data_IF_424028248508
#
_entry.id   IF_424028248508
#
_cell.length_a   1.000
_cell.length_b   1.000
_cell.length_c   1.000
_cell.angle_alpha   90.00
_cell.angle_beta   90.00
_cell.angle_gamma   90.00
#
_symmetry.space_group_name_H-M   'P 1'
#
loop_
_entity.id
_entity.type
_entity.pdbx_description
1 polymer ?
#
# COMPACT_ATOMS: atom_id res chain seq x y z
N UNK A 1 -29.44 7.19 76.63
CA UNK A 1 -30.26 8.39 77.17
C UNK A 1 -29.72 9.90 77.03
N UNK A 2 -30.13 10.58 76.68
CA UNK A 2 -29.80 12.34 76.25
C UNK A 2 -29.69 13.32 77.70
N UNK A 3 -29.86 14.26 77.47
CA UNK A 3 -28.68 14.93 76.92
C UNK A 3 -28.09 16.20 77.72
N UNK A 4 -27.07 16.85 77.40
CA UNK A 4 -27.26 18.48 78.14
C UNK A 4 -26.79 19.58 77.67
N UNK A 5 -27.20 21.06 77.77
CA UNK A 5 -26.88 21.84 77.65
C UNK A 5 -26.16 23.13 78.15
N UNK A 6 -25.20 24.64 77.58
CA UNK A 6 -24.85 25.86 78.20
C UNK A 6 -24.31 25.76 78.61
N UNK A 7 -23.89 27.04 78.89
CA UNK A 7 -22.43 27.28 78.46
C UNK A 7 -22.13 28.83 80.21
N UNK A 8 -21.00 29.31 79.63
CA UNK A 8 -20.71 31.02 80.19
C UNK A 8 -19.35 31.24 80.72
N UNK A 9 -19.16 32.48 80.74
CA UNK A 9 -17.84 33.00 81.54
C UNK A 9 -16.69 32.83 80.60
N UNK A 10 -15.57 33.93 80.38
CA UNK A 10 -15.34 34.90 80.58
C UNK A 10 -14.38 35.47 82.18
N UNK A 11 -13.55 36.16 82.13
CA UNK A 11 -12.87 37.21 81.54
C UNK A 11 -11.24 36.98 80.77
N UNK A 12 -10.15 37.52 81.32
CA UNK A 12 -10.28 38.45 82.06
C UNK A 12 -8.53 39.22 81.47
N UNK A 13 -8.33 40.63 82.13
CA UNK A 13 -7.15 41.35 81.40
C UNK A 13 -5.78 41.37 81.76
N UNK A 14 -4.59 41.50 81.24
CA UNK A 14 -3.85 42.06 81.52
C UNK A 14 -3.45 43.37 80.84
N UNK A 15 -2.46 44.45 81.27
CA UNK A 15 -2.39 45.75 80.59
C UNK A 15 -1.39 45.92 79.18
N UNK A 16 -0.84 46.60 78.73
CA UNK A 16 -1.15 48.03 78.09
C UNK A 16 0.59 48.38 79.00
N UNK A 17 1.06 49.04 77.88
CA UNK A 17 1.26 50.41 77.43
C UNK A 17 2.36 50.53 76.47
N UNK A 18 1.92 51.78 75.27
CA UNK A 18 2.28 52.97 74.90
C UNK A 18 3.42 52.85 73.71
N UNK A 19 3.15 53.66 72.59
CA UNK A 19 4.21 54.11 71.84
C UNK A 19 4.43 54.38 70.43
N UNK A 20 4.39 55.07 69.80
CA UNK A 20 4.89 55.51 68.39
C UNK A 20 4.19 55.39 67.11
N UNK A 21 3.79 56.52 66.54
CA UNK A 21 3.62 56.84 65.50
C UNK A 21 4.14 56.06 63.93
N UNK A 22 2.60 56.12 62.93
CA UNK A 22 2.99 55.68 61.92
C UNK A 22 4.23 55.99 60.85
N UNK A 23 4.18 54.91 59.93
CA UNK A 23 4.46 55.39 58.41
C UNK A 23 4.10 54.04 57.53
N UNK A 24 3.98 54.09 56.60
CA UNK A 24 3.22 52.79 55.64
C UNK A 24 4.12 52.57 54.60
N UNK A 25 4.09 51.39 54.55
CA UNK A 25 4.39 50.83 52.88
C UNK A 25 3.73 49.65 52.46
N UNK A 26 3.63 49.44 50.79
CA UNK A 26 2.79 48.47 50.22
C UNK A 26 3.56 46.98 49.88
N UNK A 27 2.97 46.15 50.17
CA UNK A 27 3.81 44.43 50.48
C UNK A 27 2.61 43.73 49.90
N UNK A 28 2.20 43.89 48.39
CA UNK A 28 0.52 43.09 47.66
C UNK A 28 1.30 41.64 47.33
N UNK A 29 2.16 41.02 47.94
CA UNK A 29 2.31 39.30 47.41
C UNK A 29 1.84 38.44 46.26
N UNK A 30 2.16 38.62 44.92
CA UNK A 30 1.81 38.51 43.45
C UNK A 30 2.17 36.65 43.78
N UNK A 31 1.49 35.80 44.11
CA UNK A 31 1.67 34.40 43.71
C UNK A 31 1.37 34.24 42.29
N UNK A 32 2.50 34.92 41.15
CA UNK A 32 2.70 33.96 39.36
C UNK A 32 2.22 32.65 39.84
N UNK A 33 1.09 32.02 39.51
CA UNK A 33 1.28 30.63 39.57
C UNK A 33 1.25 30.58 37.80
N UNK A 34 2.32 29.97 37.36
CA UNK A 34 2.94 29.60 36.66
C UNK A 34 2.00 27.99 36.08
N UNK A 35 1.43 28.59 35.34
CA UNK A 35 0.57 27.15 34.57
C UNK A 35 1.20 26.54 33.76
N UNK A 36 1.99 26.03 33.77
CA UNK A 36 2.26 24.86 32.93
C UNK A 36 1.62 24.00 32.26
N UNK A 37 1.25 24.54 30.94
CA UNK A 37 0.29 23.87 30.24
C UNK A 37 0.94 22.77 29.66
N UNK A 38 0.42 21.38 29.79
CA UNK A 38 1.06 20.25 30.12
C UNK A 38 0.62 19.79 28.45
N UNK A 39 1.39 20.22 27.00
CA UNK A 39 0.61 19.67 25.96
C UNK A 39 0.57 18.37 25.79
N UNK A 40 -0.99 17.75 25.94
CA UNK A 40 -1.54 16.55 25.68
C UNK A 40 -0.60 16.19 24.75
N UNK A 41 0.11 14.83 24.94
CA UNK A 41 0.90 14.12 23.76
C UNK A 41 -0.21 13.95 22.31
N UNK A 42 -0.11 15.22 21.41
CA UNK A 42 -0.80 15.32 20.20
C UNK A 42 -1.28 13.49 19.92
N UNK A 43 -2.60 13.24 19.97
CA UNK A 43 -2.97 12.05 18.90
C UNK A 43 -3.58 12.23 17.65
N UNK A 44 -3.11 11.12 17.12
CA UNK A 44 -2.65 10.63 15.53
C UNK A 44 -4.28 10.88 14.96
N UNK A 45 -4.27 12.06 14.01
CA UNK A 45 -4.93 11.98 13.20
C UNK A 45 -6.07 11.15 12.25
N UNK A 46 -7.09 11.04 13.33
CA UNK A 46 -7.98 9.83 12.77
C UNK A 46 -8.17 10.04 11.31
N UNK A 47 -8.24 8.43 11.07
CA UNK A 47 -8.85 7.89 9.33
C UNK A 47 -9.99 8.69 9.47
N UNK A 48 -10.36 9.04 7.98
CA UNK A 48 -11.30 9.98 7.46
C UNK A 48 -12.08 8.86 7.22
N UNK A 49 -13.54 9.03 7.24
CA UNK A 49 -14.80 8.26 6.35
C UNK A 49 -14.99 9.39 5.41
N UNK A 50 -14.93 9.00 4.23
CA UNK A 50 -14.60 9.47 2.65
C UNK A 50 -16.14 8.81 2.35
N UNK A 51 -16.65 9.45 1.51
CA UNK A 51 -17.81 9.59 0.40
C UNK A 51 -16.85 9.29 -0.70
N UNK A 52 -16.94 7.97 -1.38
CA UNK A 52 -16.61 7.62 -2.98
C UNK A 52 -17.00 8.52 -3.86
N UNK A 53 -17.85 9.50 -3.82
CA UNK A 53 -18.15 10.98 -4.85
C UNK A 53 -17.06 11.84 -4.75
N UNK A 54 -16.82 11.85 -3.38
CA UNK A 54 -15.58 12.94 -3.10
C UNK A 54 -14.17 13.29 -3.87
N UNK A 55 -13.96 11.45 -4.04
CA UNK A 55 -12.45 10.98 -4.05
C UNK A 55 -12.63 9.87 -5.47
N UNK A 56 -13.43 10.13 -6.23
CA UNK A 56 -13.37 9.10 -7.43
C UNK A 56 -14.25 9.91 -8.47
N UNK A 57 -13.82 9.18 -9.94
CA UNK A 57 -14.66 9.86 -10.88
C UNK A 57 -16.07 9.33 -11.59
N UNK A 58 -17.14 9.75 -12.07
CA UNK A 58 -18.49 9.40 -12.61
C UNK A 58 -18.06 7.95 -12.57
N UNK A 59 -17.49 7.84 -13.87
CA UNK A 59 -17.34 6.91 -14.33
C UNK A 59 -16.29 5.36 -13.35
N UNK A 60 -15.17 6.36 -12.31
CA UNK A 60 -15.10 5.13 -12.02
C UNK A 60 -15.93 4.73 -10.50
N UNK A 61 -17.19 5.70 -10.29
CA UNK A 61 -18.07 5.39 -9.30
C UNK A 61 -18.81 3.97 -9.63
N UNK A 62 -19.62 4.33 -11.30
CA UNK A 62 -20.53 3.76 -11.83
C UNK A 62 -20.11 3.04 -13.53
N UNK A 63 -19.80 2.50 -13.92
CA UNK A 63 -19.94 1.56 -15.32
C UNK A 63 -20.82 1.08 -15.74
N UNK A 64 -20.94 0.41 -16.93
CA UNK A 64 -21.97 -0.88 -17.54
C UNK A 64 -22.39 -2.08 -16.31
N UNK A 65 -20.96 -2.35 -15.71
CA UNK A 65 -21.03 -3.92 -15.01
C UNK A 65 -20.71 -3.58 -13.48
N UNK A 66 -19.93 -1.96 -13.57
CA UNK A 66 -19.84 -1.76 -11.85
C UNK A 66 -20.33 -0.89 -10.84
N UNK A 67 -20.43 -0.81 -10.18
CA UNK A 67 -20.66 -0.16 -8.85
C UNK A 67 -19.64 0.33 -7.56
N UNK A 68 -18.89 1.08 -7.14
CA UNK A 68 -18.51 1.67 -6.03
C UNK A 68 -19.26 1.99 -4.75
N UNK A 69 -19.33 1.09 -3.86
CA UNK A 69 -20.07 1.09 -2.42
C UNK A 69 -19.70 2.94 -2.27
N UNK A 70 -20.90 3.53 -1.18
CA UNK A 70 -20.50 5.04 -0.86
C UNK A 70 -19.78 5.41 0.03
N UNK A 71 -19.69 4.42 1.04
CA UNK A 71 -18.72 4.40 2.38
C UNK A 71 -17.16 4.17 1.45
N UNK A 72 -16.30 4.75 2.04
CA UNK A 72 -14.75 4.17 1.65
C UNK A 72 -14.32 4.38 3.19
N UNK A 73 -13.78 3.09 3.25
CA UNK A 73 -12.91 2.97 4.53
C UNK A 73 -11.14 3.47 4.36
N UNK A 74 -10.89 4.09 5.12
CA UNK A 74 -9.32 4.66 5.12
C UNK A 74 -8.50 3.97 6.09
N UNK A 75 -7.82 3.00 6.14
CA UNK A 75 -6.97 2.25 6.83
C UNK A 75 -5.73 1.78 6.59
N UNK A 76 -4.69 3.29 7.39
CA UNK A 76 -3.50 3.43 7.09
C UNK A 76 -3.57 4.37 6.02
N UNK A 77 -2.77 4.49 4.80
CA UNK A 77 -3.04 5.80 3.96
C UNK A 77 -3.60 5.12 2.20
N UNK A 78 -4.16 4.11 2.33
CA UNK A 78 -4.97 3.56 1.24
C UNK A 78 -6.42 4.02 1.56
N UNK A 79 -7.29 4.14 0.43
CA UNK A 79 -8.26 4.51 0.08
C UNK A 79 -9.13 2.67 -0.33
N UNK A 80 -9.75 1.91 0.75
CA UNK A 80 -10.64 0.74 0.72
C UNK A 80 -11.89 1.02 -0.04
N UNK A 81 -11.77 0.36 -1.66
CA UNK A 81 -13.29 0.60 -2.16
C UNK A 81 -13.72 -0.86 -1.93
N UNK A 82 -15.24 -1.42 -1.88
CA UNK A 82 -15.78 -1.92 -2.38
C UNK A 82 -17.07 -2.12 -3.89
N UNK A 83 -16.68 -2.84 -4.38
CA UNK A 83 -16.86 -3.01 -6.08
C UNK A 83 -17.97 -3.99 -5.76
N UNK A 84 -19.13 -3.79 -6.29
CA UNK A 84 -20.54 -4.56 -6.43
C UNK A 84 -20.46 -4.64 -8.19
N UNK A 85 -20.54 -6.00 -8.50
CA UNK A 85 -20.84 -6.76 -9.89
C UNK A 85 -21.46 -7.64 -10.30
N UNK A 86 -22.32 -8.11 -11.26
CA UNK A 86 -23.20 -9.11 -11.86
C UNK A 86 -22.19 -10.33 -11.88
N UNK A 87 -20.75 -10.04 -11.75
CA UNK A 87 -19.69 -11.18 -11.79
C UNK A 87 -18.99 -11.05 -10.11
N UNK A 88 -19.59 -10.80 -8.98
CA UNK A 88 -19.48 -10.45 -7.68
C UNK A 88 -18.97 -9.27 -6.97
N UNK A 89 -18.44 -9.33 -5.85
CA UNK A 89 -18.06 -8.41 -5.13
C UNK A 89 -16.67 -8.17 -4.97
N UNK A 90 -15.77 -6.99 -5.60
CA UNK A 90 -13.93 -7.08 -5.82
C UNK A 90 -13.40 -5.77 -4.36
N UNK A 91 -12.65 -6.02 -4.30
CA UNK A 91 -12.19 -5.25 -3.37
C UNK A 91 -11.14 -4.65 -3.64
N UNK A 92 -10.79 -3.38 -3.70
CA UNK A 92 -9.96 -2.48 -4.57
C UNK A 92 -9.12 -1.48 -3.60
N UNK A 93 -7.56 -1.83 -3.46
CA UNK A 93 -6.71 -1.16 -2.29
C UNK A 93 -5.97 0.24 -3.02
N UNK A 94 -6.91 1.33 -3.08
CA UNK A 94 -6.19 2.46 -3.75
C UNK A 94 -6.74 2.72 -4.80
N UNK A 95 -6.75 4.24 -5.81
CA UNK A 95 -7.32 4.04 -6.50
C UNK A 95 -6.48 3.48 -8.32
N UNK A 96 -5.37 3.34 -7.82
CA UNK A 96 -4.62 2.51 -9.00
C UNK A 96 -5.33 0.98 -8.98
N UNK A 97 -5.30 0.49 -8.19
CA UNK A 97 -5.80 -0.53 -7.48
C UNK A 97 -7.39 -1.16 -8.20
N UNK A 98 -8.83 0.26 -8.12
CA UNK A 98 -9.65 0.51 -8.57
C UNK A 98 -9.96 0.30 -10.02
N UNK A 99 -8.93 1.33 -10.87
CA UNK A 99 -8.75 1.11 -12.17
C UNK A 99 -8.65 -0.08 -12.69
N UNK A 100 -7.73 -1.16 -12.10
CA UNK A 100 -7.56 -2.52 -12.37
C UNK A 100 -8.81 -3.25 -12.08
N UNK A 101 -9.38 -3.05 -10.92
CA UNK A 101 -10.43 -4.48 -10.59
C UNK A 101 -11.62 -4.14 -11.62
N UNK A 102 -11.93 -2.81 -11.96
CA UNK A 102 -12.94 -2.08 -13.38
C UNK A 102 -12.91 -2.47 -14.34
N UNK A 103 -11.22 -2.40 -14.40
CA UNK A 103 -10.80 -3.21 -16.20
C UNK A 103 -10.86 -4.71 -16.46
N UNK A 104 -11.08 -5.52 -14.96
CA UNK A 104 -10.88 -6.67 -14.41
C UNK A 104 -12.42 -7.15 -14.92
N UNK A 105 -13.75 -6.41 -14.09
CA UNK A 105 -15.45 -6.80 -14.24
C UNK A 105 -15.81 -6.15 -15.96
N UNK A 106 -14.97 -5.77 -16.50
CA UNK A 106 -15.67 -5.38 -17.84
C UNK A 106 -14.34 -6.72 -18.74
N UNK A 107 -13.46 -6.66 -18.20
CA UNK A 107 -12.64 -7.91 -18.98
C UNK A 107 -13.57 -9.50 -19.09
N UNK A 108 -14.27 -9.40 -17.50
CA UNK A 108 -15.28 -10.59 -17.42
C UNK A 108 -16.34 -10.46 -18.09
N UNK A 109 -16.92 -9.69 -18.17
CA UNK A 109 -18.50 -9.22 -19.38
C UNK A 109 -17.55 -9.66 -20.74
N UNK A 110 -16.93 -9.14 -21.35
CA UNK A 110 -16.75 -9.39 -22.90
C UNK A 110 -16.31 -10.97 -22.85
N UNK A 111 -15.74 -11.82 -22.10
CA UNK A 111 -15.17 -13.17 -21.89
C UNK A 111 -16.81 -13.94 -21.63
N UNK A 112 -17.62 -13.21 -21.06
CA UNK A 112 -18.89 -13.70 -20.87
C UNK A 112 -19.55 -14.10 -21.98
N UNK A 113 -19.44 -12.79 -23.01
CA UNK A 113 -20.03 -12.95 -24.00
C UNK A 113 -19.90 -13.89 -24.93
N UNK A 114 -18.66 -13.55 -25.29
CA UNK A 114 -17.95 -15.26 -26.01
C UNK A 114 -18.09 -16.55 -25.88
N UNK A 115 -18.42 -16.72 -24.64
CA UNK A 115 -18.22 -18.23 -23.91
C UNK A 115 -19.88 -17.89 -22.79
N UNK A 116 -20.87 -18.88 -23.41
CA UNK A 116 -22.23 -18.92 -22.34
C UNK A 116 -21.48 -20.20 -21.19
N UNK A 117 -20.34 -20.53 -21.27
CA UNK A 117 -19.81 -21.87 -20.66
C UNK A 117 -20.53 -21.72 -19.15
N UNK A 118 -21.15 -22.76 -18.67
CA UNK A 118 -21.27 -23.31 -16.89
C UNK A 118 -20.89 -21.98 -16.25
N UNK A 119 -19.16 -22.16 -16.50
CA UNK A 119 -18.15 -21.76 -15.52
C UNK A 119 -18.89 -19.92 -14.78
N UNK A 120 -19.46 -19.39 -16.25
CA UNK A 120 -20.00 -18.25 -15.89
C UNK A 120 -21.26 -18.01 -15.18
N UNK A 121 -22.03 -19.38 -15.16
CA UNK A 121 -23.48 -19.51 -14.44
C UNK A 121 -23.00 -19.56 -13.23
N UNK A 122 -22.32 -20.54 -12.32
CA UNK A 122 -21.88 -20.95 -11.01
C UNK A 122 -21.72 -19.27 -10.48
N UNK A 123 -20.31 -18.98 -11.43
CA UNK A 123 -19.85 -17.27 -10.61
C UNK A 123 -21.42 -16.27 -10.58
N UNK A 124 -22.00 -16.39 -11.02
CA UNK A 124 -23.24 -15.65 -11.66
C UNK A 124 -24.09 -15.63 -10.34
N UNK A 125 -24.80 -17.39 -10.32
CA UNK A 125 -25.57 -18.09 -9.57
C UNK A 125 -25.13 -16.94 -7.86
N UNK A 126 -24.20 -17.60 -7.43
CA UNK A 126 -23.90 -17.18 -6.05
C UNK A 126 -23.58 -16.05 -5.71
N UNK A 127 -23.47 -14.88 -7.27
CA UNK A 127 -23.39 -13.25 -6.49
C UNK A 127 -24.72 -12.53 -6.53
N UNK A 128 -25.57 -13.30 -6.91
CA UNK A 128 -26.89 -11.96 -7.15
C UNK A 128 -27.77 -12.22 -5.57
N UNK A 129 -27.21 -13.45 -4.69
CA UNK A 129 -27.88 -13.95 -3.48
C UNK A 129 -27.42 -12.95 -2.67
N UNK A 130 -26.12 -12.24 -2.66
CA UNK A 130 -25.18 -11.34 -1.74
C UNK A 130 -25.19 -9.94 -2.09
N UNK A 131 -25.74 -9.51 -3.46
CA UNK A 131 -26.35 -8.04 -3.83
C UNK A 131 -27.09 -7.33 -2.81
N UNK A 132 -28.13 -8.26 -2.09
CA UNK A 132 -29.60 -7.71 -1.50
C UNK A 132 -29.22 -7.82 0.21
N UNK A 133 -28.02 -8.41 0.21
CA UNK A 133 -27.38 -8.58 1.54
C UNK A 133 -26.17 -7.02 1.61
N UNK A 134 -25.58 -7.62 1.19
CA UNK A 134 -24.06 -5.85 1.11
C UNK A 134 -24.27 -5.11 1.45
N UNK A 135 -25.38 -3.99 1.17
CA UNK A 135 -26.00 -2.66 1.35
C UNK A 135 -25.92 -2.12 2.85
N UNK A 136 -26.70 -2.83 3.67
CA UNK A 136 -26.66 -2.98 5.09
C UNK A 136 -25.59 -2.67 5.74
N UNK A 137 -24.69 -3.50 5.95
CA UNK A 137 -23.44 -4.17 6.71
C UNK A 137 -22.11 -3.06 6.65
N UNK A 138 -22.51 -2.29 5.60
CA UNK A 138 -21.17 -0.95 5.35
C UNK A 138 -21.20 -0.18 6.05
N UNK A 139 -22.14 0.31 7.22
CA UNK A 139 -21.88 1.41 8.25
C UNK A 139 -21.66 0.72 10.00
N UNK A 140 -21.27 -0.67 9.97
CA UNK A 140 -21.50 -0.77 11.20
C UNK A 140 -19.97 -0.80 12.00
N UNK A 141 -20.02 0.45 13.02
CA UNK A 141 -18.15 0.64 13.81
C UNK A 141 -17.18 0.75 13.34
N UNK A 142 -17.11 1.70 12.36
CA UNK A 142 -15.49 2.51 12.39
C UNK A 142 -14.50 2.62 13.43
N UNK A 143 -15.16 2.39 14.92
CA UNK A 143 -14.06 2.68 16.29
C UNK A 143 -13.58 1.41 16.15
N UNK A 144 -13.52 0.12 16.40
CA UNK A 144 -13.20 -0.96 16.02
C UNK A 144 -12.42 -1.38 15.53
N UNK A 145 -12.37 -0.98 14.29
CA UNK A 145 -11.25 -1.83 13.19
C UNK A 145 -10.13 -0.52 13.40
N UNK A 146 -10.26 0.63 14.06
CA UNK A 146 -8.97 1.11 14.80
C UNK A 146 -7.93 0.56 15.73
N UNK A 147 -8.88 -0.17 16.34
CA UNK A 147 -7.91 -0.59 17.49
C UNK A 147 -7.36 -2.06 16.88
N UNK A 148 -6.92 -2.72 15.62
CA UNK A 148 -6.78 -3.51 15.05
C UNK A 148 -5.52 -3.27 14.01
N UNK A 149 -5.56 -2.13 14.01
CA UNK A 149 -4.64 -1.46 12.84
C UNK A 149 -2.79 -0.77 13.29
N UNK A 150 -2.94 -1.23 14.77
CA UNK A 150 -1.16 -0.59 15.29
C UNK A 150 -0.03 -1.72 14.21
N UNK A 151 -0.65 -2.90 14.32
CA UNK A 151 0.24 -3.38 13.66
C UNK A 151 1.19 -3.92 12.42
N UNK A 152 0.67 -2.68 11.34
CA UNK A 152 1.11 -2.16 10.20
C UNK A 152 2.28 -1.30 9.99
N UNK A 153 2.18 -0.54 10.79
CA UNK A 153 2.46 0.97 10.89
C UNK A 153 3.99 0.79 11.72
N UNK A 154 3.82 0.33 12.73
CA UNK A 154 5.40 -0.06 13.21
C UNK A 154 6.46 -0.55 12.50
N UNK A 155 6.59 -1.20 11.19
CA UNK A 155 7.19 -2.10 10.34
C UNK A 155 7.49 -1.05 9.01
N UNK A 156 7.01 0.47 9.10
CA UNK A 156 7.24 1.35 7.84
C UNK A 156 8.31 2.33 8.34
N UNK A 157 9.22 2.50 9.60
CA UNK A 157 10.57 2.83 9.62
C UNK A 157 11.25 2.45 10.70
N UNK A 158 10.75 0.54 10.46
CA UNK A 158 11.98 -0.10 11.18
C UNK A 158 12.71 -1.22 10.70
N UNK A 159 13.70 -1.65 10.05
CA UNK A 159 14.36 -2.53 9.13
C UNK A 159 16.00 -2.39 9.73
N UNK A 160 16.88 -1.48 10.74
CA UNK A 160 17.95 -0.82 11.56
C UNK A 160 18.50 -2.00 12.14
N UNK A 161 18.28 -3.18 12.18
CA UNK A 161 18.93 -3.84 13.36
C UNK A 161 18.15 -5.72 13.08
N UNK A 162 17.45 -5.95 11.63
CA UNK A 162 16.81 -7.42 11.28
C UNK A 162 17.62 -7.96 10.88
N UNK A 163 18.94 -7.42 10.22
CA UNK A 163 19.81 -7.93 9.03
C UNK A 163 21.25 -8.76 10.05
N UNK A 164 21.39 -8.07 10.87
CA UNK A 164 22.30 -8.59 11.52
C UNK A 164 22.15 -9.84 12.55
N UNK A 165 21.13 -9.88 12.97
CA UNK A 165 20.40 -11.00 14.05
C UNK A 165 19.64 -12.23 13.39
N UNK A 166 19.47 -12.13 12.12
CA UNK A 166 18.28 -13.37 11.13
C UNK A 166 20.10 -13.64 10.46
N UNK A 167 21.28 -13.35 9.96
CA UNK A 167 22.39 -13.46 9.48
C UNK A 167 23.16 -14.33 10.69
N UNK A 168 22.51 -13.83 11.92
CA UNK A 168 23.93 -15.09 12.99
C UNK A 168 22.46 -16.13 12.94
N UNK A 169 21.48 -15.63 13.39
CA UNK A 169 20.47 -17.17 13.37
C UNK A 169 19.93 -18.39 12.18
N UNK A 170 20.35 -17.42 10.84
CA UNK A 170 19.90 -18.45 9.69
C UNK A 170 21.52 -19.06 9.45
N UNK A 171 22.27 -19.34 10.61
CA UNK A 171 23.74 -20.03 10.22
C UNK A 171 23.76 -21.24 10.98
N UNK A 172 22.48 -21.30 11.99
CA UNK A 172 22.67 -22.57 12.71
C UNK A 172 21.15 -23.12 12.58
N UNK A 173 20.93 -24.01 11.67
CA UNK A 173 20.01 -25.21 12.06
C UNK A 173 19.42 -26.03 10.77
N UNK A 174 19.37 -27.16 10.41
CA UNK A 174 19.64 -27.90 9.18
C UNK A 174 18.66 -28.04 8.47
N UNK A 175 18.61 -28.84 6.74
CA UNK A 175 17.93 -28.36 5.87
C UNK A 175 16.54 -29.55 6.44
N UNK A 176 15.19 -28.54 6.33
CA UNK A 176 14.16 -28.82 6.88
C UNK A 176 13.88 -30.09 5.32
N UNK A 177 13.72 -31.19 5.62
CA UNK A 177 12.59 -32.27 4.87
C UNK A 177 11.72 -32.08 4.01
N UNK A 178 11.91 -31.60 3.10
CA UNK A 178 10.12 -31.23 2.30
C UNK A 178 9.36 -32.50 2.62
N UNK A 179 8.06 -31.89 2.22
CA UNK A 179 7.11 -32.83 2.53
C UNK A 179 6.69 -33.51 1.12
N UNK A 180 6.30 -35.22 1.05
CA UNK A 180 6.00 -35.50 -0.18
C UNK A 180 5.31 -35.27 -1.78
N UNK A 181 4.40 -34.62 -1.09
CA UNK A 181 3.66 -33.16 -2.17
C UNK A 181 4.68 -31.73 -2.62
N UNK A 182 5.71 -31.64 -1.94
CA UNK A 182 7.01 -30.66 -2.59
C UNK A 182 7.41 -32.01 -3.56
N UNK A 183 8.10 -32.73 -3.21
CA UNK A 183 8.75 -34.28 -3.62
C UNK A 183 8.10 -34.16 -4.89
N UNK A 184 6.95 -34.62 -4.92
CA UNK A 184 6.02 -34.51 -6.30
C UNK A 184 5.84 -33.72 -6.95
N UNK A 185 5.66 -32.26 -6.49
CA UNK A 185 5.86 -31.41 -7.95
C UNK A 185 7.43 -31.25 -7.86
N UNK A 186 8.43 -31.33 -7.46
CA UNK A 186 9.40 -31.57 -8.23
C UNK A 186 9.60 -32.13 -9.59
N UNK A 187 9.08 -33.15 -9.26
CA UNK A 187 8.77 -34.30 -10.49
C UNK A 187 8.40 -34.09 -11.67
N UNK A 188 7.60 -32.37 -11.95
CA UNK A 188 6.18 -32.74 -12.73
C UNK A 188 6.44 -31.58 -13.34
N UNK A 189 7.22 -30.26 -13.43
CA UNK A 189 7.73 -29.08 -14.10
C UNK A 189 6.64 -27.89 -13.18
N UNK A 190 7.70 -27.79 -11.37
CA UNK A 190 7.18 -26.62 -10.59
C UNK A 190 7.59 -25.74 -10.87
N UNK A 191 8.61 -25.11 -11.50
CA UNK A 191 8.69 -23.84 -11.85
C UNK A 191 7.49 -22.97 -12.58
N UNK A 192 6.96 -24.13 -12.75
CA UNK A 192 5.50 -22.76 -13.14
C UNK A 192 4.29 -22.77 -12.20
N UNK A 193 4.53 -23.75 -11.10
CA UNK A 193 3.82 -23.67 -10.32
C UNK A 193 4.15 -22.26 -8.75
N UNK A 194 5.38 -22.76 -8.77
CA UNK A 194 6.37 -21.68 -7.34
C UNK A 194 6.30 -20.34 -7.63
N UNK A 195 6.26 -20.21 -9.23
CA UNK A 195 6.38 -18.25 -9.88
C UNK A 195 4.74 -18.07 -9.93
N UNK A 196 3.91 -18.96 -9.51
CA UNK A 196 2.36 -18.20 -9.66
C UNK A 196 1.90 -18.23 -11.54
N UNK A 197 2.54 -18.77 -12.55
CA UNK A 197 2.23 -19.04 -13.99
C UNK A 197 1.61 -20.11 -14.31
N UNK A 198 1.26 -21.04 -13.36
CA UNK A 198 0.28 -22.15 -13.41
C UNK A 198 -1.36 -21.50 -13.97
N UNK A 199 -1.64 -22.40 -15.08
CA UNK A 199 -2.61 -22.00 -16.07
C UNK A 199 -2.39 -20.84 -17.24
N UNK A 200 -1.94 -20.25 -17.42
CA UNK A 200 -0.94 -18.84 -18.31
C UNK A 200 -0.01 -19.19 -19.63
N UNK A 201 -1.45 -20.70 -20.17
CA UNK A 201 -0.81 -20.85 -21.92
C UNK A 201 -0.95 -19.49 -22.49
N UNK A 202 -0.70 -19.80 -24.33
CA UNK A 202 -0.81 -19.05 -25.02
C UNK A 202 -2.44 -18.37 -25.33
N UNK A 203 -3.03 -19.64 -25.49
CA UNK A 203 -4.37 -19.19 -25.08
C UNK A 203 -5.17 -18.03 -23.94
N UNK A 204 -4.53 -18.45 -22.87
CA UNK A 204 -5.15 -17.10 -22.14
C UNK A 204 -4.74 -15.99 -22.39
N UNK A 205 -3.48 -15.84 -22.77
CA UNK A 205 -2.40 -14.69 -22.76
C UNK A 205 -3.15 -13.99 -24.20
N UNK A 206 -3.44 -14.72 -25.37
CA UNK A 206 -4.49 -13.94 -26.22
C UNK A 206 -5.28 -13.42 -26.11
N UNK A 207 -6.20 -14.10 -25.12
CA UNK A 207 -7.54 -13.91 -24.78
C UNK A 207 -7.27 -12.48 -23.87
N UNK A 208 -6.76 -12.89 -22.39
CA UNK A 208 -6.36 -11.46 -22.05
C UNK A 208 -5.88 -10.06 -22.46
N UNK A 209 -4.92 -10.42 -23.84
CA UNK A 209 -4.54 -9.43 -24.54
C UNK A 209 -5.95 -8.52 -24.91
N UNK A 210 -6.88 -9.15 -25.79
CA UNK A 210 -8.22 -9.30 -26.26
C UNK A 210 -9.10 -7.99 -25.90
N UNK A 211 -9.26 -8.47 -24.09
CA UNK A 211 -9.66 -7.81 -23.69
C UNK A 211 -8.85 -6.90 -22.55
N UNK A 212 -7.90 -6.61 -22.48
CA UNK A 212 -7.32 -5.73 -22.24
C UNK A 212 -5.99 -5.78 -20.74
N UNK A 213 -6.79 -7.19 -20.24
CA UNK A 213 -6.19 -7.05 -18.90
C UNK A 213 -5.56 -7.86 -18.49
N UNK A 214 -4.56 -7.99 -17.19
CA UNK A 214 -3.36 -9.27 -16.61
C UNK A 214 -4.09 -10.69 -16.86
N UNK A 215 -2.81 -11.45 -17.82
CA UNK A 215 -2.86 -12.62 -18.04
C UNK A 215 -2.21 -13.77 -16.59
N UNK A 216 -1.66 -13.00 -15.38
CA UNK A 216 -1.52 -13.23 -14.15
C UNK A 216 -1.71 -12.45 -13.21
N UNK A 217 -3.07 -11.82 -13.45
CA UNK A 217 -3.94 -11.68 -12.70
C UNK A 217 -4.26 -13.01 -11.20
N UNK A 218 -4.80 -11.75 -9.87
CA UNK A 218 -4.77 -12.70 -8.93
C UNK A 218 -6.72 -12.84 -8.42
N UNK A 219 -7.23 -12.37 -9.34
CA UNK A 219 -8.72 -12.22 -9.49
C UNK A 219 -8.76 -13.47 -10.11
N UNK A 220 -9.85 -14.44 -8.81
CA UNK A 220 -9.88 -15.43 -9.41
C UNK A 220 -11.04 -15.65 -10.58
N UNK A 221 -12.12 -14.89 -10.21
CA UNK A 221 -13.40 -14.53 -11.24
C UNK A 221 -12.75 -14.65 -12.86
N UNK A 222 -12.00 -13.46 -12.84
CA UNK A 222 -11.31 -13.14 -13.98
C UNK A 222 -10.54 -14.36 -14.35
N UNK A 223 -9.85 -14.78 -13.79
CA UNK A 223 -8.55 -16.01 -13.99
C UNK A 223 -9.25 -17.23 -14.64
N UNK A 224 -10.41 -17.64 -13.80
CA UNK A 224 -11.45 -18.99 -14.18
C UNK A 224 -12.02 -18.34 -15.84
N UNK A 225 -12.82 -16.84 -16.11
CA UNK A 225 -13.05 -16.89 -17.34
C UNK A 225 -12.17 -16.85 -18.31
N UNK A 226 -11.17 -16.48 -18.05
CA UNK A 226 -9.73 -16.81 -18.98
C UNK A 226 -9.46 -18.04 -19.58
N UNK A 227 -9.25 -18.71 -18.58
CA UNK A 227 -9.04 -20.49 -18.54
C UNK A 227 -9.95 -20.88 -19.37
N UNK A 228 -11.41 -20.88 -18.52
CA UNK A 228 -12.70 -21.46 -19.43
C UNK A 228 -12.91 -20.86 -21.05
N UNK A 229 -12.77 -19.28 -21.39
CA UNK A 229 -12.57 -19.36 -23.04
C UNK A 229 -11.55 -19.65 -23.51
N UNK A 230 -10.40 -19.62 -23.01
CA UNK A 230 -9.22 -20.21 -23.74
C UNK A 230 -9.39 -21.92 -23.82
N UNK A 231 -10.02 -22.45 -23.22
CA UNK A 231 -10.27 -24.08 -23.46
C UNK A 231 -11.27 -24.54 -24.11
N UNK A 232 -12.44 -23.25 -24.19
CA UNK A 232 -13.37 -23.45 -25.67
C UNK A 232 -12.80 -23.23 -26.89
N UNK A 233 -11.76 -21.79 -26.85
CA UNK A 233 -11.19 -21.83 -28.02
C UNK A 233 -10.07 -22.76 -28.41
N UNK A 234 -9.67 -23.57 -27.88
CA UNK A 234 -8.45 -24.43 -27.94
C UNK A 234 -9.76 -25.63 -28.29
N UNK A 235 -10.25 -26.02 -28.11
CA UNK A 235 -11.80 -27.00 -28.87
C UNK A 235 -12.11 -26.32 -30.12
N UNK A 236 -11.80 -25.44 -30.78
CA UNK A 236 -12.32 -24.95 -31.87
C UNK A 236 -13.66 -24.36 -32.13
N UNK A 237 -14.47 -24.47 -31.07
CA UNK A 237 -15.54 -24.25 -30.82
C UNK A 237 -16.40 -22.76 -30.81
N UNK A 238 -15.46 -21.61 -31.05
CA UNK A 238 -15.45 -20.64 -30.69
C UNK A 238 -15.50 -20.22 -32.67
N UNK A 239 -16.40 -19.51 -32.97
CA UNK A 239 -16.27 -18.74 -34.48
C UNK A 239 -15.33 -17.54 -34.64
N UNK A 240 -15.02 -17.15 -35.27
CA UNK A 240 -13.66 -15.84 -35.61
C UNK A 240 -14.75 -14.25 -35.39
N UNK A 241 -16.21 -14.49 -34.97
CA UNK A 241 -16.71 -13.50 -35.37
C UNK A 241 -16.48 -12.10 -34.17
N UNK A 242 -16.40 -12.55 -32.82
CA UNK A 242 -15.93 -11.89 -31.79
C UNK A 242 -14.55 -11.06 -31.57
N UNK A 243 -15.24 -9.78 -31.85
CA UNK A 243 -13.92 -8.47 -31.71
C UNK A 243 -14.28 -7.79 -30.71
N UNK A 244 -13.19 -7.62 -29.44
CA UNK A 244 -13.43 -6.94 -28.41
C UNK A 244 -12.94 -5.78 -28.52
N UNK A 245 -13.86 -4.81 -27.83
CA UNK A 245 -13.08 -3.08 -28.00
C UNK A 245 -11.75 -3.28 -26.94
N UNK A 246 -10.72 -2.89 -27.62
CA UNK A 246 -9.41 -2.78 -26.48
C UNK A 246 -9.35 -1.78 -25.80
N UNK A 247 -9.45 -1.33 -24.57
CA UNK A 247 -9.07 0.16 -24.47
C UNK A 247 -7.59 0.27 -24.54
N UNK A 248 -7.38 1.75 -24.77
CA UNK A 248 -5.57 2.02 -25.18
C UNK A 248 -5.33 2.23 -23.56
N UNK A 249 -4.16 1.15 -23.43
CA UNK A 249 -3.21 1.17 -22.70
C UNK A 249 -2.44 2.24 -23.07
N UNK A 250 -1.41 3.41 -21.87
CA UNK A 250 -0.55 4.22 -22.23
C UNK A 250 0.72 4.46 -21.14
N UNK A 251 1.86 4.83 -21.24
CA UNK A 251 3.13 4.83 -20.92
C UNK A 251 3.82 3.61 -20.66
N UNK A 252 4.73 3.38 -19.89
CA UNK A 252 5.34 1.70 -19.38
C UNK A 252 4.53 0.56 -19.39
N UNK A 253 3.17 1.39 -18.83
CA UNK A 253 2.23 -0.13 -18.36
C UNK A 253 1.51 -0.21 -19.83
N UNK A 254 1.85 -0.13 -20.97
CA UNK A 254 1.31 -0.66 -22.28
C UNK A 254 2.10 -1.54 -22.86
N UNK A 255 3.65 -0.96 -22.78
CA UNK A 255 4.99 -1.94 -23.33
C UNK A 255 5.06 -2.96 -22.21
N UNK A 256 4.63 -2.90 -20.95
CA UNK A 256 5.03 -3.97 -20.52
C UNK A 256 3.21 -4.70 -20.56
N UNK A 257 2.17 -4.47 -20.52
CA UNK A 257 1.21 -5.44 -21.16
C UNK A 257 1.44 -5.93 -22.27
N UNK A 258 1.91 -5.44 -23.49
CA UNK A 258 2.54 -6.11 -24.64
C UNK A 258 3.40 -7.43 -24.08
N UNK A 259 4.32 -6.88 -23.74
CA UNK A 259 5.41 -8.19 -22.90
C UNK A 259 4.72 -9.07 -22.26
N UNK A 260 3.85 -8.76 -21.39
CA UNK A 260 2.74 -10.21 -20.48
C UNK A 260 1.87 -10.87 -21.39
N UNK A 261 1.27 -10.12 -22.55
CA UNK A 261 0.25 -10.91 -23.62
C UNK A 261 1.19 -11.23 -24.63
N UNK A 262 2.31 -10.99 -25.05
CA UNK A 262 2.93 -11.65 -26.15
C UNK A 262 4.35 -12.79 -26.02
N UNK A 263 4.79 -12.31 -24.91
CA UNK A 263 5.83 -13.16 -24.09
C UNK A 263 5.43 -14.28 -23.82
N UNK A 264 6.39 -15.71 -23.92
CA UNK A 264 6.13 -16.78 -23.30
C UNK A 264 6.46 -16.54 -21.31
N UNK A 265 5.93 -17.59 -20.59
CA UNK A 265 5.95 -17.12 -19.11
C UNK A 265 7.66 -17.31 -18.70
N UNK A 266 8.36 -18.51 -19.53
CA UNK A 266 9.69 -18.70 -19.26
C UNK A 266 11.00 -17.73 -19.76
N UNK A 267 10.32 -16.95 -21.18
CA UNK A 267 11.11 -16.39 -21.96
C UNK A 267 11.11 -14.81 -20.67
N UNK A 268 10.15 -14.33 -20.44
CA UNK A 268 9.37 -13.50 -19.88
C UNK A 268 10.27 -13.83 -18.55
N UNK A 269 10.09 -14.32 -17.50
CA UNK A 269 11.38 -14.92 -16.67
C UNK A 269 12.67 -15.16 -17.05
N UNK A 270 13.64 -15.03 -18.15
CA UNK A 270 14.35 -14.92 -18.48
C UNK A 270 14.65 -13.70 -18.86
N UNK A 271 14.08 -12.70 -19.15
CA UNK A 271 14.43 -11.58 -19.69
C UNK A 271 14.19 -10.83 -18.41
N UNK A 272 13.44 -10.87 -17.25
CA UNK A 272 13.18 -10.28 -15.82
C UNK A 272 14.64 -11.05 -14.79
N UNK A 273 15.43 -11.73 -15.04
CA UNK A 273 16.48 -12.67 -14.49
C UNK A 273 17.76 -11.72 -15.36
N UNK A 274 17.61 -11.98 -16.76
CA UNK A 274 18.68 -10.46 -17.21
C UNK A 274 18.87 -9.38 -16.78
N UNK A 275 17.37 -8.75 -16.48
CA UNK A 275 17.53 -7.17 -15.41
C UNK A 275 17.93 -7.16 -14.39
N UNK A 276 17.69 -8.21 -13.48
CA UNK A 276 18.25 -8.13 -12.21
C UNK A 276 19.41 -8.43 -12.30
N UNK A 277 20.34 -9.31 -13.40
CA UNK A 277 21.63 -9.58 -13.22
C UNK A 277 22.25 -8.13 -13.93
N UNK A 278 21.72 -6.96 -14.51
CA UNK A 278 21.83 -5.88 -15.07
C UNK A 278 21.85 -5.12 -14.21
N UNK A 279 20.89 -4.99 -12.92
CA UNK A 279 20.58 -4.10 -12.24
C UNK A 279 21.89 -4.89 -10.84
N UNK A 280 22.95 -5.63 -10.84
CA UNK A 280 23.54 -6.08 -10.28
C UNK A 280 22.70 -6.49 -8.34
N UNK A 281 21.27 -7.23 -8.77
CA UNK A 281 20.94 -8.36 -7.94
C UNK A 281 21.71 -9.73 -7.76
N UNK A 282 22.13 -10.04 -6.70
CA UNK A 282 23.25 -11.20 -6.38
C UNK A 282 21.68 -12.44 -6.96
N UNK A 283 22.29 -13.97 -7.05
CA UNK A 283 21.56 -14.69 -7.66
C UNK A 283 20.67 -15.52 -6.11
N UNK A 284 20.87 -14.98 -5.17
CA UNK A 284 20.33 -15.48 -3.66
C UNK A 284 19.04 -14.40 -3.73
N UNK A 285 19.37 -13.33 -4.11
CA UNK A 285 18.19 -12.00 -3.65
C UNK A 285 17.47 -12.32 -5.27
N UNK A 286 17.59 -12.60 -6.25
CA UNK A 286 16.88 -12.73 -7.01
C UNK A 286 16.02 -13.80 -7.16
N UNK A 287 16.54 -14.90 -6.84
CA UNK A 287 15.73 -16.04 -6.43
C UNK A 287 15.15 -16.27 -5.30
N UNK A 288 15.02 -15.11 -4.07
CA UNK A 288 14.13 -14.88 -3.22
C UNK A 288 12.98 -13.69 -3.96
N UNK A 289 13.54 -13.14 -4.73
CA UNK A 289 12.49 -12.03 -5.31
C UNK A 289 11.24 -12.68 -6.22
N UNK A 290 11.94 -13.42 -6.76
CA UNK A 290 11.15 -14.10 -8.19
C UNK A 290 9.91 -15.57 -7.37
N UNK A 291 10.43 -16.00 -6.49
CA UNK A 291 9.88 -16.97 -5.64
C UNK A 291 8.62 -16.20 -4.49
N UNK A 292 8.52 -14.45 -4.25
CA UNK A 292 7.88 -14.31 -3.35
C UNK A 292 6.59 -14.49 -4.29
N UNK A 293 5.59 -15.23 -3.73
CA UNK A 293 4.33 -15.20 -4.49
C UNK A 293 3.20 -14.14 -4.03
N UNK A 294 3.47 -12.79 -3.54
CA UNK A 294 2.97 -11.54 -3.74
C UNK A 294 3.20 -10.77 -4.70
N UNK A 295 4.49 -11.14 -5.76
CA UNK A 295 4.76 -10.27 -7.23
C UNK A 295 4.48 -11.04 -7.56
N UNK A 296 3.22 -11.27 -8.52
CA UNK A 296 3.04 -11.60 -10.07
C UNK A 296 4.11 -11.26 -10.83
N UNK A 297 3.76 -12.34 -12.06
CA UNK A 297 4.79 -12.22 -13.56
C UNK A 297 4.91 -11.11 -14.11
N UNK A 298 3.75 -10.18 -14.30
CA UNK A 298 3.34 -9.02 -14.51
C UNK A 298 4.13 -7.84 -13.27
N UNK A 299 4.46 -7.92 -11.65
CA UNK A 299 4.32 -6.86 -11.30
C UNK A 299 6.34 -6.91 -10.97
N UNK A 300 6.74 -8.36 -11.21
CA UNK A 300 8.05 -8.69 -11.17
C UNK A 300 8.94 -8.06 -12.47
N UNK A 301 8.31 -8.24 -13.56
CA UNK A 301 8.20 -7.27 -15.12
C UNK A 301 8.46 -5.54 -14.82
N UNK A 302 7.05 -5.38 -13.73
CA UNK A 302 7.07 -3.35 -13.96
C UNK A 302 7.90 -3.26 -12.98
N UNK A 303 8.11 -3.84 -12.09
CA UNK A 303 9.20 -3.75 -11.42
C UNK A 303 10.89 -3.09 -12.22
N UNK A 304 11.19 -4.99 -12.29
CA UNK A 304 12.51 -4.88 -13.24
C UNK A 304 12.65 -3.86 -14.15
N UNK A 305 11.70 -3.85 -15.33
CA UNK A 305 11.27 -2.98 -16.41
C UNK A 305 11.37 -1.42 -15.78
N UNK A 306 10.91 -0.97 -14.84
CA UNK A 306 11.12 0.64 -14.09
C UNK A 306 12.66 0.67 -13.93
N UNK A 307 13.23 0.00 -12.85
CA UNK A 307 15.01 -0.36 -12.59
C UNK A 307 15.34 0.06 -13.44
N UNK A 308 15.39 -0.79 -14.79
CA UNK A 308 16.17 -0.96 -15.51
C UNK A 308 16.15 0.29 -16.63
N UNK A 309 15.24 0.78 -16.48
CA UNK A 309 14.97 1.76 -17.03
C UNK A 309 15.75 3.39 -16.49
N UNK A 310 15.83 2.65 -15.20
CA UNK A 310 16.32 4.38 -14.03
C UNK A 310 17.49 4.22 -13.77
N UNK A 311 18.39 3.02 -14.13
CA UNK A 311 19.67 2.17 -13.36
C UNK A 311 20.23 2.79 -12.46
N UNK A 312 19.52 3.13 -11.13
CA UNK A 312 19.62 4.20 -9.84
C UNK A 312 20.94 3.71 -9.01
N UNK A 313 21.71 4.06 -8.69
CA UNK A 313 22.58 3.27 -7.89
C UNK A 313 21.71 3.11 -6.26
N UNK A 314 21.94 1.63 -6.07
CA UNK A 314 21.16 0.79 -4.99
C UNK A 314 20.11 0.12 -5.80
N UNK A 315 19.83 0.34 -6.93
CA UNK A 315 18.94 -0.60 -7.28
C UNK A 315 18.67 -2.36 -6.51
N UNK A 316 19.69 -2.73 -6.26
CA UNK A 316 19.70 -4.10 -5.84
C UNK A 316 19.41 -4.15 -4.40
N UNK A 317 19.78 -3.64 -3.99
CA UNK A 317 19.27 -3.55 -2.09
C UNK A 317 17.38 -2.71 -2.30
N UNK A 318 16.78 -2.27 -3.38
CA UNK A 318 15.88 -2.02 -3.38
C UNK A 318 14.97 -3.12 -3.47
N UNK A 319 15.88 -4.00 -4.78
CA UNK A 319 15.12 -4.84 -5.10
C UNK A 319 14.72 -6.24 -4.05
N UNK A 320 15.84 -5.62 -3.09
CA UNK A 320 15.57 -6.73 -1.51
C UNK A 320 14.71 -6.52 -0.94
N UNK A 321 14.21 -5.14 -1.08
CA UNK A 321 13.61 -4.38 0.08
C UNK A 321 11.91 -4.81 -0.44
N UNK A 322 11.81 -5.07 -1.98
CA UNK A 322 10.26 -5.11 -2.54
C UNK A 322 10.25 -6.57 -2.09
N UNK A 323 11.05 -7.51 -2.21
CA UNK A 323 11.20 -8.84 -1.98
C UNK A 323 10.73 -9.00 -0.74
N UNK A 324 10.48 -7.57 0.30
CA UNK A 324 9.63 -8.00 2.06
C UNK A 324 8.54 -7.51 1.92
N UNK A 325 7.86 -7.78 0.82
CA UNK A 325 6.15 -7.48 0.74
C UNK A 325 5.55 -8.81 1.14
N UNK A 326 4.70 -8.72 1.90
CA UNK A 326 4.16 -9.86 2.84
C UNK A 326 2.44 -9.84 2.40
N UNK A 327 2.12 -8.61 1.59
CA UNK A 327 0.73 -8.84 1.49
C UNK A 327 0.75 -8.07 -0.61
N UNK A 328 -0.25 -8.25 -0.96
CA UNK A 328 -0.38 -7.66 -2.53
C UNK A 328 -0.84 -6.38 -2.32
N UNK A 329 -1.07 -5.70 -2.14
CA UNK A 329 -0.99 -4.12 -1.31
C UNK A 329 0.38 -3.52 -0.94
N UNK A 330 1.16 -4.35 -0.57
CA UNK A 330 2.51 -4.02 -0.26
C UNK A 330 3.59 -4.13 -1.41
N UNK A 331 3.08 -4.98 -2.26
CA UNK A 331 3.49 -5.82 -3.15
C UNK A 331 3.68 -4.39 -4.15
N UNK A 332 2.10 -4.23 -4.44
CA UNK A 332 1.46 -3.19 -5.20
C UNK A 332 1.85 -1.69 -4.87
N UNK A 333 2.17 -0.98 -3.89
CA UNK A 333 3.38 0.28 -3.56
C UNK A 333 4.33 0.18 -3.66
N UNK A 334 5.31 -0.80 -3.76
CA UNK A 334 6.89 -0.86 -4.20
C UNK A 334 6.44 -0.91 -5.71
N UNK A 335 5.61 -1.59 -6.31
CA UNK A 335 5.65 -1.61 -7.88
C UNK A 335 5.25 0.01 -8.52
N UNK A 336 4.24 0.77 -7.64
CA UNK A 336 3.86 2.31 -7.90
C UNK A 336 4.84 3.17 -7.95
N UNK A 337 5.96 2.30 -6.92
CA UNK A 337 6.39 3.42 -6.23
C UNK A 337 8.20 3.79 -7.25
N UNK A 338 7.74 2.74 -8.32
CA UNK A 338 9.38 2.21 -8.87
C UNK A 338 8.86 2.95 -10.77
N UNK A 339 7.74 2.99 -10.87
CA UNK A 339 6.94 3.74 -12.25
C UNK A 339 7.00 5.07 -11.57
N UNK A 340 6.78 5.61 -10.52
CA UNK A 340 6.75 6.91 -9.78
C UNK A 340 8.14 7.23 -9.98
N UNK A 341 9.11 6.11 -9.92
CA UNK A 341 10.75 7.03 -10.43
C UNK A 341 10.93 6.84 -11.87
N UNK A 342 10.50 5.97 -12.13
CA UNK A 342 10.78 6.09 -13.72
C UNK A 342 9.97 7.69 -14.56
N UNK A 343 8.71 8.22 -14.00
CA UNK A 343 7.97 9.01 -14.12
C UNK A 343 8.93 10.58 -13.64
N UNK A 344 9.77 10.17 -12.57
CA UNK A 344 10.65 11.24 -12.05
C UNK A 344 12.11 11.67 -13.33
N UNK A 345 12.74 9.96 -13.25
CA UNK A 345 14.18 10.41 -13.75
C UNK A 345 13.75 10.73 -15.50
N UNK A 346 12.77 10.74 -15.84
CA UNK A 346 12.76 11.46 -17.24
C UNK A 346 12.67 12.98 -17.27
N UNK A 347 11.82 13.42 -16.14
CA UNK A 347 11.85 14.82 -15.71
C UNK A 347 13.07 15.19 -14.98
N UNK A 348 13.83 14.46 -14.40
CA UNK A 348 14.90 14.86 -13.72
C UNK A 348 15.93 13.64 -13.55
N UNK A 349 16.74 13.25 -14.07
CA UNK A 349 17.61 12.12 -13.74
C UNK A 349 17.59 12.06 -12.76
N UNK A 350 17.21 10.45 -12.35
CA UNK A 350 17.99 9.89 -10.81
C UNK A 350 18.91 9.43 -10.88
N UNK A 351 19.79 9.99 -9.92
CA UNK A 351 21.41 9.23 -9.50
C UNK A 351 21.02 7.84 -8.35
N UNK A 352 20.49 7.68 -7.27
CA UNK A 352 20.54 6.92 -6.27
C UNK A 352 19.06 7.09 -5.38
N UNK A 353 18.91 5.81 -4.62
CA UNK A 353 18.15 5.56 -3.86
C UNK A 353 18.52 5.20 -2.83
N UNK A 354 17.82 5.04 -1.18
CA UNK A 354 18.24 5.13 0.11
C UNK A 354 17.54 3.19 -0.12
N UNK A 355 18.76 2.56 0.32
CA UNK A 355 18.26 1.01 0.99
C UNK A 355 17.75 0.65 2.16
N UNK A 356 16.88 -0.33 1.82
CA UNK A 356 16.52 -0.82 3.04
C UNK A 356 14.89 0.10 4.33
N UNK A 357 14.67 1.13 2.51
CA UNK A 357 13.83 2.26 2.83
C UNK A 357 12.48 1.69 2.57
N UNK A 358 11.33 1.47 2.94
CA UNK A 358 9.80 0.94 2.62
C UNK A 358 9.25 2.07 1.87
N UNK A 359 9.18 3.19 1.67
CA UNK A 359 9.39 4.46 1.00
C UNK A 359 10.39 4.59 0.36
N UNK A 360 10.02 4.65 -1.19
CA UNK A 360 11.24 4.68 -1.79
C UNK A 360 11.55 6.54 -2.14
N UNK A 361 13.00 6.64 -1.40
CA UNK A 361 13.46 7.60 -1.32
C UNK A 361 14.57 7.99 -2.66
N UNK A 362 14.64 8.91 -3.55
CA UNK A 362 15.70 9.06 -4.70
C UNK A 362 16.12 10.25 -4.56
N UNK A 363 17.10 10.32 -4.72
CA UNK A 363 18.07 11.57 -4.99
C UNK A 363 18.82 12.02 -6.62
N UNK A 364 17.84 13.00 -7.24
CA UNK A 364 18.05 13.27 -8.78
C UNK A 364 19.60 13.73 -8.41
N UNK A 365 20.31 14.32 -9.73
CA UNK A 365 21.75 14.77 -9.96
C UNK A 365 21.49 15.75 -9.69
N UNK A 366 20.44 16.31 -9.53
CA UNK A 366 20.50 17.91 -8.81
C UNK A 366 20.54 18.08 -7.53
N UNK A 367 21.00 17.09 -6.76
CA UNK A 367 20.88 17.17 -5.28
C UNK A 367 19.27 17.06 -5.02
N UNK A 368 18.04 16.82 -5.67
CA UNK A 368 16.90 16.96 -4.66
C UNK A 368 16.51 15.54 -4.77
N UNK A 369 16.10 15.38 -3.27
CA UNK A 369 15.49 14.35 -2.80
C UNK A 369 14.12 14.42 -2.50
N UNK A 370 13.25 13.61 -3.41
CA UNK A 370 12.14 13.06 -3.49
C UNK A 370 11.74 11.87 -3.19
N UNK A 371 10.70 12.19 -2.20
CA UNK A 371 10.22 10.51 -1.65
C UNK A 371 8.77 10.25 -2.48
N UNK A 372 8.75 9.28 -2.76
CA UNK A 372 7.85 8.85 -4.29
C UNK A 372 6.70 7.96 -2.81
N UNK A 373 5.23 8.60 -2.87
CA UNK A 373 4.17 7.94 -2.36
C UNK A 373 2.94 7.68 -2.53
N UNK A 374 3.09 6.25 -3.62
CA UNK A 374 2.05 6.18 -4.58
C UNK A 374 0.66 5.21 -3.13
N UNK A 375 0.12 6.58 -2.63
CA UNK A 375 -0.96 6.30 -1.65
C UNK A 375 -1.93 7.29 -1.88
N UNK A 376 -3.49 6.58 -1.64
CA UNK A 376 -4.60 7.89 -1.64
C UNK A 376 -4.66 9.08 -0.51
N UNK A 377 -4.09 8.79 0.52
CA UNK A 377 -4.14 10.02 1.56
C UNK A 377 -2.95 10.13 2.80
N UNK A 378 -2.49 10.96 2.97
CA UNK A 378 -1.20 11.36 3.85
C UNK A 378 -1.93 12.03 5.40
N UNK A 379 -2.08 12.01 6.46
CA UNK A 379 -2.59 11.90 7.67
C UNK A 379 -1.57 12.35 8.70
N UNK A 380 -1.68 13.20 9.53
CA UNK A 380 -0.44 13.29 10.57
C UNK A 380 -0.74 12.18 11.66
N UNK A 381 0.20 11.06 11.60
CA UNK A 381 0.62 10.36 13.03
C UNK A 381 2.12 9.84 13.06
N UNK A 382 2.08 9.89 14.56
CA UNK A 382 3.22 9.87 15.20
C UNK A 382 3.99 9.05 14.13
N UNK A 383 3.82 7.67 13.40
CA UNK A 383 4.46 7.18 12.89
C UNK A 383 4.99 7.31 11.38
N UNK A 384 3.84 7.95 10.64
CA UNK A 384 4.32 8.93 9.76
C UNK A 384 5.08 10.06 9.90
N UNK A 385 5.26 11.19 10.54
CA UNK A 385 5.88 12.04 11.25
C UNK A 385 7.56 11.23 11.23
N UNK A 386 7.44 10.49 12.12
CA UNK A 386 9.00 9.36 12.67
C UNK A 386 9.25 9.22 11.16
N UNK A 387 8.91 8.39 10.63
CA UNK A 387 9.44 8.02 9.31
C UNK A 387 9.55 9.11 8.58
N UNK A 388 8.55 10.15 7.89
CA UNK A 388 9.04 11.10 6.89
C UNK A 388 10.52 12.15 7.70
N UNK A 389 10.70 11.75 9.09
CA UNK A 389 11.99 12.54 9.56
C UNK A 389 12.77 11.69 10.00
N UNK A 390 12.97 10.01 9.87
CA UNK A 390 13.99 9.31 9.65
C UNK A 390 14.63 9.31 8.34
N UNK A 391 13.68 9.29 7.12
CA UNK A 391 14.27 9.43 5.41
C UNK A 391 14.64 11.26 5.18
N UNK A 392 14.02 12.14 6.07
CA UNK A 392 14.88 13.59 5.32
C UNK A 392 15.83 13.41 6.27
N UNK A 393 16.37 12.45 7.11
CA UNK A 393 17.95 12.60 7.65
C UNK A 393 18.26 11.57 6.80
N UNK A 394 18.36 10.44 6.51
CA UNK A 394 18.78 9.43 5.52
C UNK A 394 19.00 9.97 4.24
N UNK A 395 17.89 10.88 3.86
CA UNK A 395 18.28 11.69 2.45
C UNK A 395 19.78 12.60 2.29
N UNK A 396 19.97 13.37 3.11
CA UNK A 396 20.21 14.17 3.28
C UNK A 396 21.51 13.22 3.55
N UNK A 397 22.15 12.65 4.38
CA UNK A 397 23.30 11.94 5.39
C UNK A 397 24.09 11.02 4.10
N UNK A 398 22.98 10.12 3.80
CA UNK A 398 23.18 8.74 2.69
C UNK A 398 23.70 9.58 1.56
N UNK A 399 22.80 10.14 0.98
CA UNK A 399 22.51 10.52 -0.52
C UNK A 399 22.84 11.66 -1.17
N UNK A 400 23.29 12.90 -0.16
CA UNK A 400 23.80 13.86 -0.25
C UNK A 400 22.83 14.89 -0.77
N UNK A 401 21.53 14.71 -0.31
CA UNK A 401 20.27 15.56 -0.82
C UNK A 401 20.39 16.76 0.07
N UNK A 402 19.80 18.02 -1.20
CA UNK A 402 20.10 19.62 -0.85
C UNK A 402 18.30 20.20 -0.73
N UNK A 403 17.99 19.61 -1.09
CA UNK A 403 16.08 19.81 -1.02
C UNK A 403 15.68 18.60 -0.88
N UNK A 404 14.32 18.81 -0.44
CA UNK A 404 13.60 17.59 0.19
C UNK A 404 12.25 17.74 -0.29
N UNK A 405 11.26 16.36 -1.13
CA UNK A 405 10.12 16.94 -1.95
C UNK A 405 9.72 15.37 -2.09
N UNK A 406 8.20 16.14 -1.57
CA UNK A 406 6.91 14.42 -1.57
C UNK A 406 6.47 14.64 -3.13
N UNK A 407 6.55 13.64 -4.16
CA UNK A 407 6.02 13.30 -5.46
C UNK A 407 4.48 12.11 -4.77
N UNK A 408 3.74 12.80 -4.69
CA UNK A 408 2.08 12.11 -4.33
C UNK A 408 1.25 12.73 -5.09
N UNK A 409 0.35 12.05 -5.26
CA UNK A 409 -1.34 11.84 -5.59
C UNK A 409 -2.18 11.44 -4.54
N UNK A 410 -1.92 11.81 -3.62
CA UNK A 410 -2.38 12.19 -2.17
C UNK A 410 -2.95 12.79 -1.62
N UNK A 411 -3.63 12.88 -1.89
CA UNK A 411 -4.78 13.70 -0.53
C UNK A 411 -4.13 14.28 0.89
N UNK A 412 -3.40 14.88 1.01
CA UNK A 412 -2.42 15.67 2.40
C UNK A 412 -3.11 16.26 3.31
N UNK A 413 -3.56 16.18 4.48
CA UNK A 413 -3.94 16.91 5.48
C UNK A 413 -3.50 18.13 5.58
N UNK A 414 -4.48 19.18 6.25
CA UNK A 414 -2.52 20.23 6.93
C UNK A 414 -2.25 20.00 7.58
N UNK A 415 -2.35 18.87 9.07
CA UNK A 415 -2.01 18.75 9.65
C UNK A 415 -0.47 17.71 9.41
N UNK A 416 -0.91 16.80 8.09
CA UNK A 416 0.41 16.04 7.48
C UNK A 416 1.35 17.14 6.87
N UNK A 417 0.75 18.15 6.41
CA UNK A 417 1.58 18.87 5.57
C UNK A 417 2.83 19.78 6.04
N UNK A 418 2.06 20.36 7.32
CA UNK A 418 3.03 21.20 8.52
C UNK A 418 3.83 20.43 9.11
N UNK A 419 3.42 19.03 9.50
CA UNK A 419 4.05 17.76 9.72
C UNK A 419 5.22 17.30 9.43
N UNK A 420 5.08 16.65 7.59
CA UNK A 420 6.61 16.74 6.77
C UNK A 420 7.06 17.98 6.59
N UNK A 421 6.36 19.00 6.32
CA UNK A 421 7.25 20.42 6.11
C UNK A 421 8.28 20.54 7.46
N UNK A 422 8.47 20.70 8.65
CA UNK A 422 8.79 20.61 10.02
C UNK A 422 9.86 19.45 9.91
N UNK A 423 9.92 18.29 9.39
CA UNK A 423 10.67 16.68 8.70
C UNK A 423 11.49 17.35 7.69
N UNK A 424 10.99 19.06 7.24
CA UNK A 424 11.99 19.44 5.82
C UNK A 424 11.66 19.00 4.26
N UNK A 425 10.39 18.77 4.62
CA UNK A 425 9.35 18.47 2.96
C UNK A 425 8.60 19.01 2.36
N UNK A 426 8.64 19.62 0.77
CA UNK A 426 8.12 20.17 0.43
C UNK A 426 7.59 18.99 -0.33
N UNK A 427 6.20 19.63 -1.24
CA UNK A 427 5.41 19.26 -1.66
C UNK A 427 5.35 19.76 -3.40
#
# INVERSE_FOLDING_TARGET
MPPMCHPLRSTTLAAVPLGGSAFGLCAASLLVASAVLTAQPASDEPAPTVTASKVLTAAQLKGAHHQVAAAVSTPGFFHEFTVTSEYGTFKAVGRLELDRVVREINGIHELSQVSKSDIFIEAAGQSLVNVGKGAANAVVNPVDTAKGVGGGLKRMGTNLGRRSKRAADEALDEDPELSEEEKAAQGSGTTNAAYGVLGVNSAVRRWAAKVGVDPYTTNSTLKSALEGVAKVDAAGSLTTKFVVPIPPLVGSAATVGNLVWTTDPESLRKMNEGRAKALGVSDTAAKAFFLNNRLTLTMQTRVLAALDAVKPANAADYITTITGATSVREALFFVHSVEMLQALHTKSPVKSILTDSKALVAVTSAKAGVVLLPVDWLRETKSAVATMTEISARAKRELGATSLRVETEATVTPRARAAFAAAGWTF
#
